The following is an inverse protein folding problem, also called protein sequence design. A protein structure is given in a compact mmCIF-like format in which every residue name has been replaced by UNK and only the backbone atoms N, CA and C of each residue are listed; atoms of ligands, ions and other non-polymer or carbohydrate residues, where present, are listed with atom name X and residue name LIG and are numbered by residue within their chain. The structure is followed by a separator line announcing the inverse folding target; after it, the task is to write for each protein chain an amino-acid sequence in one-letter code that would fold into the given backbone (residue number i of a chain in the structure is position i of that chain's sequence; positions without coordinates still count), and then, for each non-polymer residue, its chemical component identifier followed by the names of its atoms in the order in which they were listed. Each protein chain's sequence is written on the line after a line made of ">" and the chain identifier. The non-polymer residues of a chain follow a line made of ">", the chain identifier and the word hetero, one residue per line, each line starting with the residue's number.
data_IF_928577770682
#
_entry.id   IF_928577770682
#
_cell.length_a   1.000
_cell.length_b   1.000
_cell.length_c   1.000
_cell.angle_alpha   90.00
_cell.angle_beta   90.00
_cell.angle_gamma   90.00
#
_symmetry.space_group_name_H-M   'P 1'
#
loop_
_entity.id
_entity.type
_entity.pdbx_description
1 polymer ?
#
# COMPACT_ATOMS: atom_id res chain seq x y z
N UNK A 1 -22.66 17.03 -8.38
CA UNK A 1 -21.20 16.35 -8.94
C UNK A 1 -20.33 15.73 -8.12
N UNK A 2 -19.93 15.08 -8.46
CA UNK A 2 -18.62 14.03 -8.18
C UNK A 2 -17.39 14.97 -7.70
N UNK A 3 -16.66 15.12 -6.69
CA UNK A 3 -15.68 15.63 -6.22
C UNK A 3 -14.48 14.39 -6.45
N UNK A 4 -13.89 14.93 -7.42
CA UNK A 4 -13.05 13.53 -7.90
C UNK A 4 -12.00 13.60 -6.80
N UNK A 5 -11.55 12.76 -6.64
CA UNK A 5 -10.63 11.96 -5.00
C UNK A 5 -8.92 12.59 -5.87
N UNK A 6 -8.46 13.60 -5.18
CA UNK A 6 -6.96 13.50 -5.23
C UNK A 6 -6.18 12.38 -5.67
N UNK A 7 -5.36 11.86 -6.75
CA UNK A 7 -5.00 10.43 -6.48
C UNK A 7 -3.90 10.56 -5.62
N UNK A 8 -3.24 9.27 -5.17
CA UNK A 8 -2.65 9.29 -4.00
C UNK A 8 -1.45 9.13 -5.07
N UNK A 9 0.04 9.96 -4.49
CA UNK A 9 0.75 10.07 -5.05
C UNK A 9 1.91 8.48 -5.32
N UNK A 10 1.85 8.26 -6.41
CA UNK A 10 1.91 6.77 -6.91
C UNK A 10 3.47 6.10 -6.34
N UNK A 11 4.03 7.64 -5.67
CA UNK A 11 5.96 7.43 -5.58
C UNK A 11 5.93 7.26 -3.84
N UNK A 12 5.77 6.29 -3.64
CA UNK A 12 6.24 5.44 -2.44
C UNK A 12 7.92 4.75 -2.81
N UNK A 13 9.00 5.66 -2.06
CA UNK A 13 9.85 4.77 -2.35
C UNK A 13 10.48 3.67 -1.26
N UNK A 14 11.25 2.52 -1.71
CA UNK A 14 11.57 1.53 -1.64
C UNK A 14 12.26 1.99 0.26
N UNK A 15 13.23 2.85 0.24
CA UNK A 15 13.34 3.48 1.81
C UNK A 15 11.88 3.89 2.76
N UNK A 16 10.88 4.46 2.06
CA UNK A 16 9.75 4.66 2.77
C UNK A 16 9.07 3.39 3.02
N UNK A 17 8.98 2.31 2.44
CA UNK A 17 8.63 1.01 2.51
C UNK A 17 9.02 0.41 3.19
N UNK A 18 10.02 0.07 3.72
CA UNK A 18 11.29 -0.20 4.93
C UNK A 18 10.68 -0.43 6.00
N UNK A 19 9.91 0.61 6.68
CA UNK A 19 9.08 0.37 7.74
C UNK A 19 7.58 -0.97 7.68
N UNK A 20 7.05 -0.74 6.58
CA UNK A 20 5.68 -1.62 6.30
C UNK A 20 6.08 -3.15 5.99
N UNK A 21 7.34 -3.86 4.92
CA UNK A 21 7.67 -4.44 4.53
C UNK A 21 7.32 -5.96 5.56
N UNK A 22 8.07 -5.62 6.96
CA UNK A 22 7.85 -6.73 7.69
C UNK A 22 6.59 -7.39 7.93
N UNK A 23 5.93 -5.89 8.25
CA UNK A 23 4.59 -7.01 8.38
C UNK A 23 3.54 -7.46 7.11
N UNK A 24 4.09 -6.98 5.94
CA UNK A 24 2.85 -7.64 5.20
C UNK A 24 3.62 -9.07 4.56
N UNK A 25 5.01 -9.69 5.18
CA UNK A 25 5.45 -10.92 5.13
C UNK A 25 4.69 -11.62 6.24
N UNK A 26 4.00 -11.43 7.20
CA UNK A 26 3.29 -11.81 8.10
C UNK A 26 1.45 -12.50 7.65
N UNK A 27 1.36 -11.71 6.82
CA UNK A 27 0.23 -11.85 5.82
C UNK A 27 -0.24 -13.65 5.61
N UNK A 28 -1.53 -14.26 6.00
CA UNK A 28 -1.68 -15.27 5.49
C UNK A 28 -1.28 -15.46 3.97
N UNK A 29 -1.03 -16.72 2.95
CA UNK A 29 -0.93 -16.99 1.71
C UNK A 29 -2.45 -16.63 1.27
N UNK A 30 -3.14 -16.77 1.63
CA UNK A 30 -4.82 -16.36 1.39
C UNK A 30 -5.05 -14.87 1.41
N UNK A 31 -4.30 -13.96 2.09
CA UNK A 31 -4.94 -12.28 2.09
C UNK A 31 -4.22 -11.93 1.00
N UNK A 32 -5.01 -12.07 -0.19
CA UNK A 32 -5.15 -11.11 -1.27
C UNK A 32 -6.36 -9.72 -0.95
N UNK A 33 -5.69 -8.91 -2.23
CA UNK A 33 -6.24 -7.66 -1.84
C UNK A 33 -8.37 -7.95 -1.99
N UNK A 34 -8.41 -7.04 -1.74
CA UNK A 34 -10.18 -6.82 -1.80
C UNK A 34 -10.41 -5.75 -3.00
#
# INVERSE_FOLDING_TARGET
>A
MTSARKPYPSDVSDEEWALVAPYLTLLPEEAGQR
#
